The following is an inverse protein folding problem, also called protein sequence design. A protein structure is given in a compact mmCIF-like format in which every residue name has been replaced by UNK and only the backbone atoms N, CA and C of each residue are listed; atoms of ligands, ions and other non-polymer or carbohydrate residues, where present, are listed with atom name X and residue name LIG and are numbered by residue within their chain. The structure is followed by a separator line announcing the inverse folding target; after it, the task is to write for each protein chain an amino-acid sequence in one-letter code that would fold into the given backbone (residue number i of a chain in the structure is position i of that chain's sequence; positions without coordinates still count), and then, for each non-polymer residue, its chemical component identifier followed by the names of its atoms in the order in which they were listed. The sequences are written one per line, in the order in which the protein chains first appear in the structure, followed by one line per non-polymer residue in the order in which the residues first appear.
data_IF_799071699704
#
_entry.id   IF_799071699704
#
_cell.length_a   1.000
_cell.length_b   1.000
_cell.length_c   1.000
_cell.angle_alpha   90.00
_cell.angle_beta   90.00
_cell.angle_gamma   90.00
#
_symmetry.space_group_name_H-M   'P 1'
#
loop_
_entity.id
_entity.type
_entity.pdbx_description
1 polymer ?
#
# COMPACT_ATOMS: atom_id res chain seq x y z
N UNK A 1 -3.52 -22.51 -18.25
CA UNK A 1 -5.23 -22.78 -17.31
C UNK A 1 -4.52 -22.90 -16.05
N UNK A 2 -4.07 -23.56 -15.55
CA UNK A 2 -4.26 -24.17 -14.17
C UNK A 2 -3.89 -22.83 -13.10
N UNK A 3 -2.61 -21.89 -13.72
CA UNK A 3 -2.16 -20.96 -12.74
C UNK A 3 -3.10 -19.63 -13.34
N UNK A 4 -4.10 -19.19 -14.46
CA UNK A 4 -5.05 -18.25 -14.41
C UNK A 4 -5.82 -18.63 -13.41
N UNK A 5 -6.70 -19.50 -13.25
CA UNK A 5 -7.50 -20.19 -12.53
C UNK A 5 -7.51 -19.69 -10.92
N UNK A 6 -6.50 -20.08 -10.30
CA UNK A 6 -5.67 -19.54 -9.18
C UNK A 6 -5.99 -17.98 -8.67
N UNK A 7 -5.16 -17.09 -9.53
CA UNK A 7 -5.36 -15.68 -9.43
C UNK A 7 -6.77 -15.12 -9.22
N UNK A 8 -8.17 -15.75 -10.51
CA UNK A 8 -9.26 -15.72 -9.73
C UNK A 8 -9.67 -16.03 -8.87
N UNK A 9 -9.70 -17.26 -8.67
CA UNK A 9 -10.03 -17.63 -7.14
C UNK A 9 -9.80 -16.93 -5.81
N UNK A 10 -7.80 -16.88 -5.69
CA UNK A 10 -7.60 -15.50 -4.86
C UNK A 10 -8.44 -14.27 -4.60
N UNK A 11 -8.36 -13.99 -5.89
CA UNK A 11 -9.36 -12.52 -5.86
C UNK A 11 -10.72 -12.81 -5.30
N UNK A 12 -10.99 -13.64 -5.86
CA UNK A 12 -12.77 -14.32 -5.54
C UNK A 12 -12.57 -14.59 -3.93
N UNK A 13 -11.75 -15.33 -3.19
CA UNK A 13 -11.95 -15.35 -1.84
C UNK A 13 -11.28 -14.48 -1.26
N UNK A 14 -10.78 -13.63 -1.57
CA UNK A 14 -10.27 -11.93 -0.82
C UNK A 14 -11.71 -11.26 -0.83
N UNK A 15 -12.23 -11.01 -1.82
CA UNK A 15 -13.30 -10.05 -1.79
C UNK A 15 -13.97 -10.96 -0.86
N UNK A 16 -14.82 -12.03 -1.18
CA UNK A 16 -15.65 -12.85 0.23
C UNK A 16 -15.58 -12.86 1.53
N UNK A 17 -14.03 -13.28 1.41
CA UNK A 17 -13.62 -12.98 3.35
C UNK A 17 -13.62 -11.80 3.43
N UNK A 18 -13.69 -10.27 2.65
CA UNK A 18 -13.49 -8.96 3.11
C UNK A 18 -15.12 -8.76 3.30
N UNK A 19 -16.00 -9.29 3.32
CA UNK A 19 -17.58 -9.42 2.76
C UNK A 19 -17.73 -7.66 1.85
N UNK A 20 -17.07 -7.93 0.81
CA UNK A 20 -17.12 -6.62 0.00
C UNK A 20 -18.60 -6.87 -0.27
N UNK A 21 -19.19 -5.76 -1.21
CA UNK A 21 -20.34 -5.68 -2.15
C UNK A 21 -20.38 -7.06 -3.51
N UNK A 22 -20.71 -7.78 -3.80
CA UNK A 22 -21.00 -8.50 -5.40
C UNK A 22 -20.56 -7.02 -6.51
N UNK A 23 -21.29 -6.02 -6.16
CA UNK A 23 -21.01 -4.76 -7.00
C UNK A 23 -20.69 -4.04 -6.21
N UNK A 24 -20.56 -2.56 -6.87
CA UNK A 24 -19.99 -1.10 -6.58
C UNK A 24 -21.19 -0.76 -5.85
N UNK A 25 -22.08 -0.56 -6.58
CA UNK A 25 -23.33 0.03 -6.11
C UNK A 25 -24.49 -0.89 -6.16
N UNK A 26 -25.51 -0.06 -4.79
CA UNK A 26 -26.74 -0.65 -4.65
C UNK A 26 -27.90 -0.52 -5.79
N UNK A 27 -28.15 0.38 -6.70
CA UNK A 27 -28.70 0.69 -7.44
C UNK A 27 -28.12 1.04 -8.85
N UNK A 28 -28.26 0.38 -9.69
CA UNK A 28 -27.94 0.51 -11.68
C UNK A 28 -27.76 -0.59 -12.04
N UNK A 29 -27.17 -0.70 -13.17
CA UNK A 29 -26.75 -1.68 -14.28
C UNK A 29 -25.51 -2.79 -13.36
N UNK A 30 -25.94 -3.96 -13.21
CA UNK A 30 -25.33 -5.03 -12.52
C UNK A 30 -24.41 -6.23 -13.22
N UNK A 31 -24.34 -5.47 -14.34
CA UNK A 31 -23.61 -6.15 -15.79
C UNK A 31 -22.17 -6.85 -15.32
N UNK A 32 -21.14 -6.14 -14.39
CA UNK A 32 -20.17 -6.79 -13.68
C UNK A 32 -19.75 -6.68 -12.41
N UNK A 33 -19.30 -7.87 -12.00
CA UNK A 33 -19.21 -8.15 -10.45
C UNK A 33 -18.07 -7.41 -9.96
N UNK A 34 -18.14 -6.99 -9.02
CA UNK A 34 -16.45 -6.29 -8.17
C UNK A 34 -15.44 -7.43 -8.62
N UNK A 35 -15.19 -8.22 -8.15
CA UNK A 35 -14.35 -9.08 -8.60
C UNK A 35 -13.62 -9.07 -10.23
N UNK A 36 -14.24 -8.71 -11.09
CA UNK A 36 -13.92 -8.82 -12.59
C UNK A 36 -13.42 -7.52 -12.44
N UNK A 37 -14.02 -6.48 -11.73
CA UNK A 37 -13.07 -5.06 -11.88
C UNK A 37 -11.97 -5.26 -11.52
N UNK A 38 -11.94 -5.47 -10.17
CA UNK A 38 -10.64 -5.83 -9.58
C UNK A 38 -9.45 -6.35 -9.87
N UNK A 39 -9.82 -7.24 -10.81
CA UNK A 39 -8.83 -8.61 -11.27
C UNK A 39 -8.48 -7.58 -12.83
N UNK A 40 -9.41 -7.04 -12.99
CA UNK A 40 -8.88 -5.62 -14.12
C UNK A 40 -7.66 -5.01 -14.06
N UNK A 41 -7.81 -4.56 -12.45
CA UNK A 41 -6.89 -3.38 -12.25
C UNK A 41 -5.76 -3.82 -11.95
N UNK A 42 -6.00 -5.52 -11.02
CA UNK A 42 -4.92 -5.80 -10.87
C UNK A 42 -3.43 -6.24 -11.89
N UNK A 43 -4.76 -6.97 -13.18
CA UNK A 43 -3.65 -7.50 -13.97
C UNK A 43 -2.76 -5.94 -14.65
N UNK A 44 -3.56 -5.27 -14.56
CA UNK A 44 -3.53 -3.92 -15.46
C UNK A 44 -1.83 -3.16 -14.86
N UNK A 45 -2.41 -3.29 -13.71
CA UNK A 45 -0.70 -3.04 -12.52
C UNK A 45 0.06 -4.13 -12.39
N UNK A 46 -0.05 -5.24 -12.32
CA UNK A 46 0.96 -6.34 -12.50
C UNK A 46 1.60 -6.22 -13.78
N UNK A 47 1.57 -5.93 -14.92
CA UNK A 47 1.98 -6.24 -16.55
C UNK A 47 2.27 -5.27 -16.93
N UNK A 48 1.63 -3.88 -16.01
CA UNK A 48 1.96 -2.44 -17.05
C UNK A 48 1.11 -2.54 -17.68
N UNK A 49 0.31 -3.01 -18.14
CA UNK A 49 -0.58 -2.86 -19.25
C UNK A 49 -1.54 -1.29 -19.55
N UNK A 50 -1.90 -1.42 -20.92
CA UNK A 50 -2.61 0.25 -21.29
C UNK A 50 -3.99 -0.45 -20.94
N UNK A 51 -5.12 0.06 -20.38
CA UNK A 51 -6.14 -0.09 -20.26
C UNK A 51 -6.85 -1.02 -21.16
N UNK A 52 -6.95 -0.46 -22.85
CA UNK A 52 -7.21 -1.56 -24.01
C UNK A 52 -6.57 -3.03 -23.83
N UNK A 53 -5.16 -2.63 -23.43
CA UNK A 53 -4.08 -4.23 -23.58
C UNK A 53 -4.72 -4.75 -22.39
N UNK A 54 -5.16 -4.33 -21.30
CA UNK A 54 -5.63 -5.20 -19.80
C UNK A 54 -7.23 -5.99 -20.52
N UNK A 55 -8.12 -4.72 -21.33
CA UNK A 55 -9.25 -5.98 -21.48
C UNK A 55 -9.04 -7.28 -22.95
N UNK A 56 -8.39 -6.94 -23.47
CA UNK A 56 -8.10 -8.11 -24.56
C UNK A 56 -7.36 -9.20 -23.46
N UNK A 57 -6.88 -9.23 -22.67
CA UNK A 57 -6.19 -10.10 -21.73
C UNK A 57 -7.13 -10.74 -20.83
N UNK A 58 -8.06 -10.24 -20.15
CA UNK A 58 -9.04 -10.36 -19.11
C UNK A 58 -10.29 -11.37 -20.49
N UNK A 59 -10.52 -10.87 -21.40
CA UNK A 59 -11.39 -11.57 -22.56
C UNK A 59 -11.07 -13.10 -22.97
N UNK A 60 -9.53 -12.82 -23.43
CA UNK A 60 -8.94 -13.99 -24.07
C UNK A 60 -8.52 -15.13 -22.93
N UNK A 61 -8.21 -14.61 -21.61
CA UNK A 61 -7.49 -15.57 -20.52
C UNK A 61 -8.42 -15.71 -19.59
N UNK A 62 -9.88 -15.47 -19.20
CA UNK A 62 -10.55 -15.16 -18.65
C UNK A 62 -12.19 -15.32 -19.10
N UNK A 63 -12.44 -14.79 -19.94
CA UNK A 63 -13.89 -14.82 -20.88
C UNK A 63 -14.76 -13.38 -20.25
N UNK A 64 -13.94 -12.46 -19.64
CA UNK A 64 -14.51 -11.31 -19.66
C UNK A 64 -14.25 -9.80 -20.49
N UNK A 65 -16.06 -9.74 -21.20
CA UNK A 65 -15.60 -9.06 -22.30
C UNK A 65 -15.70 -7.57 -21.42
N UNK A 66 -14.84 -6.74 -21.32
CA UNK A 66 -15.37 -5.25 -20.75
C UNK A 66 -14.65 -4.38 -21.23
N UNK A 67 -15.45 -3.27 -21.55
CA UNK A 67 -15.07 -1.81 -22.62
C UNK A 67 -13.86 -1.26 -21.43
N UNK A 68 -12.93 -0.66 -21.99
CA UNK A 68 -11.51 -0.12 -21.06
C UNK A 68 -12.34 1.12 -20.44
N UNK A 69 -12.84 1.82 -20.84
CA UNK A 69 -13.84 2.82 -19.85
C UNK A 69 -14.66 2.52 -18.92
N UNK A 70 -15.01 1.43 -18.62
CA UNK A 70 -15.75 0.49 -17.37
C UNK A 70 -14.70 0.31 -16.48
N UNK A 71 -13.41 0.17 -16.85
CA UNK A 71 -12.50 -0.65 -15.63
C UNK A 71 -11.98 1.34 -15.19
N UNK A 72 -11.77 2.23 -16.52
CA UNK A 72 -11.47 3.49 -16.26
C UNK A 72 -12.25 4.32 -15.10
N UNK A 73 -13.62 3.93 -15.25
CA UNK A 73 -14.80 4.86 -14.14
C UNK A 73 -14.34 3.95 -12.99
N UNK A 74 -14.73 2.46 -12.85
CA UNK A 74 -14.00 2.38 -11.87
C UNK A 74 -13.26 2.41 -10.77
N UNK A 75 -12.05 2.55 -11.86
CA UNK A 75 -10.71 2.84 -11.10
C UNK A 75 -10.91 4.51 -10.18
N UNK A 76 -11.85 5.00 -10.89
CA UNK A 76 -11.95 6.42 -10.18
C UNK A 76 -13.05 6.96 -8.99
N UNK A 77 -13.69 6.05 -9.07
CA UNK A 77 -15.23 5.73 -8.25
C UNK A 77 -15.12 4.68 -7.08
N UNK A 78 -14.02 3.57 -7.11
CA UNK A 78 -13.82 2.89 -6.01
C UNK A 78 -13.82 3.64 -4.47
N UNK A 79 -14.77 3.38 -3.77
CA UNK A 79 -14.57 3.74 -2.20
C UNK A 79 -13.43 3.53 -1.70
N UNK A 80 -12.34 4.39 -1.09
CA UNK A 80 -11.23 4.15 -0.61
C UNK A 80 -11.15 3.12 1.15
N UNK A 81 -12.82 2.62 1.27
CA UNK A 81 -12.40 2.41 2.34
C UNK A 81 -12.74 0.43 1.88
N UNK A 82 -12.96 0.05 0.18
CA UNK A 82 -12.64 -0.93 -0.34
C UNK A 82 -11.30 -1.73 -0.61
N UNK A 83 -10.49 -0.03 -1.43
CA UNK A 83 -8.89 -1.01 -1.53
C UNK A 83 -8.33 -1.33 0.22
N UNK A 84 -8.62 -0.49 1.51
CA UNK A 84 -8.31 -0.78 2.65
C UNK A 84 -8.48 -1.82 3.34
N UNK A 85 -10.06 -2.18 3.09
CA UNK A 85 -10.37 -3.62 3.44
C UNK A 85 -9.75 -4.84 2.24
N UNK A 86 -9.67 -4.36 1.42
CA UNK A 86 -8.83 -5.69 0.50
C UNK A 86 -7.35 -5.55 0.76
N UNK A 87 -6.55 -4.42 0.99
CA UNK A 87 -5.26 -4.68 1.52
C UNK A 87 -5.25 -5.31 2.65
N UNK A 88 -6.33 -5.17 4.00
CA UNK A 88 -6.42 -5.61 4.95
C UNK A 88 -6.39 -7.20 5.42
N UNK A 89 -7.29 -7.33 4.45
CA UNK A 89 -6.98 -9.07 4.35
C UNK A 89 -6.40 -10.06 3.61
N UNK A 90 -5.12 -8.70 2.56
CA UNK A 90 -4.23 -9.93 2.22
C UNK A 90 -3.28 -10.06 3.52
N UNK A 91 -3.22 -8.90 4.21
CA UNK A 91 -2.05 -9.16 5.57
C UNK A 91 -3.08 -10.35 6.77
N UNK A 92 -2.50 -10.82 7.77
CA UNK A 92 -2.94 -11.67 8.56
C UNK A 92 -3.25 -10.65 9.89
N UNK A 93 -4.48 -11.56 10.84
CA UNK A 93 -4.92 -10.84 11.90
C UNK A 93 -3.80 -10.09 12.70
N UNK A 94 -2.69 -11.13 13.12
CA UNK A 94 -2.07 -10.51 14.09
C UNK A 94 -0.21 -10.38 13.36
N UNK A 95 0.26 -9.06 13.80
CA UNK A 95 1.63 -8.99 13.42
C UNK A 95 2.37 -8.38 14.31
N UNK A 96 3.76 -9.66 15.15
CA UNK A 96 4.30 -9.76 15.58
C UNK A 96 5.60 -8.55 15.95
N UNK A 97 5.98 -8.27 14.80
CA UNK A 97 7.04 -7.04 14.21
C UNK A 97 6.19 -6.47 13.13
N UNK A 98 5.32 -5.10 13.53
CA UNK A 98 5.35 -4.10 12.20
C UNK A 98 6.39 -3.20 12.09
N UNK A 99 7.03 -2.96 11.24
CA UNK A 99 7.49 -1.37 10.51
C UNK A 99 6.73 -0.61 10.29
N UNK A 100 7.00 0.90 10.10
CA UNK A 100 6.59 2.11 9.42
C UNK A 100 7.34 3.16 9.55
N UNK A 101 7.29 3.59 8.21
CA UNK A 101 7.97 4.20 7.20
C UNK A 101 7.60 4.84 5.95
N UNK A 102 8.47 5.82 6.03
CA UNK A 102 7.48 6.87 4.42
C UNK A 102 8.25 6.81 3.45
N UNK A 103 8.03 6.79 1.95
CA UNK A 103 7.98 6.96 0.72
C UNK A 103 7.55 7.73 -0.16
N UNK A 104 7.94 8.18 -1.67
CA UNK A 104 7.75 8.76 -2.14
C UNK A 104 7.53 8.50 -4.24
N UNK A 105 6.31 8.27 -4.67
CA UNK A 105 6.09 8.00 -5.60
C UNK A 105 6.11 9.15 -6.87
N UNK A 106 6.47 9.13 -7.94
CA UNK A 106 6.23 10.54 -8.66
C UNK A 106 4.85 10.42 -9.60
N UNK A 107 4.55 11.67 -9.43
CA UNK A 107 3.17 11.98 -10.08
C UNK A 107 2.96 11.61 -11.41
N UNK A 108 3.58 11.08 -13.13
CA UNK A 108 4.25 11.31 -13.97
C UNK A 108 4.92 11.34 -14.93
N UNK A 109 5.31 10.77 -15.85
CA UNK A 109 6.53 11.33 -17.11
C UNK A 109 5.78 12.77 -17.22
N UNK A 110 6.68 13.31 -17.70
CA UNK A 110 8.26 13.49 -17.92
C UNK A 110 9.08 13.29 -16.25
N UNK A 111 10.18 12.94 -16.12
CA UNK A 111 10.73 12.91 -15.40
C UNK A 111 10.99 14.36 -14.65
N UNK A 112 11.45 14.06 -12.94
CA UNK A 112 11.98 15.35 -12.32
C UNK A 112 12.85 15.85 -13.40
N UNK A 113 14.27 15.14 -13.69
CA UNK A 113 15.06 16.01 -14.27
C UNK A 113 14.74 16.42 -15.83
N UNK A 114 14.08 15.95 -16.44
CA UNK A 114 13.49 16.24 -17.51
C UNK A 114 12.45 17.57 -17.79
N UNK A 115 11.72 17.60 -16.47
CA UNK A 115 11.41 19.15 -16.29
C UNK A 115 12.50 20.02 -15.39
N UNK A 116 12.83 20.08 -15.01
CA UNK A 116 14.17 21.19 -14.92
C UNK A 116 14.69 21.63 -15.88
N UNK A 117 15.33 20.34 -17.00
CA UNK A 117 15.99 20.65 -18.14
C UNK A 117 15.43 21.20 -18.97
N UNK A 118 14.17 21.30 -19.35
CA UNK A 118 13.02 22.67 -19.60
C UNK A 118 12.80 23.82 -19.45
N UNK A 119 13.25 24.10 -18.21
CA UNK A 119 13.20 25.16 -17.44
C UNK A 119 11.90 25.78 -16.97
N UNK A 120 10.85 24.44 -16.80
CA UNK A 120 9.58 24.59 -15.99
C UNK A 120 9.55 24.40 -14.67
N UNK A 121 10.42 25.21 -14.03
CA UNK A 121 10.21 24.91 -12.67
C UNK A 121 8.75 24.76 -11.84
N UNK A 122 8.69 25.70 -12.11
CA UNK A 122 7.13 26.30 -11.42
C UNK A 122 5.72 25.03 -11.75
N UNK A 123 6.18 23.92 -12.57
CA UNK A 123 5.26 22.86 -13.02
C UNK A 123 5.73 21.49 -12.44
N UNK A 124 6.72 21.58 -12.01
CA UNK A 124 7.00 20.26 -10.90
C UNK A 124 6.10 19.75 -10.19
N UNK A 125 5.38 18.80 -11.08
CA UNK A 125 4.81 17.56 -9.94
C UNK A 125 5.39 17.44 -8.61
N UNK A 126 4.79 17.75 -7.96
CA UNK A 126 5.23 16.87 -6.53
C UNK A 126 4.59 15.85 -6.19
N UNK A 127 5.60 15.00 -5.63
CA UNK A 127 5.61 13.32 -5.46
C UNK A 127 4.38 13.15 -4.42
N UNK A 128 3.37 11.85 -4.97
CA UNK A 128 2.59 11.53 -3.65
C UNK A 128 3.69 10.88 -2.92
N UNK A 129 3.78 11.30 -1.53
CA UNK A 129 4.01 10.78 -0.12
C UNK A 129 3.28 9.32 0.46
N UNK A 130 3.69 8.42 0.80
CA UNK A 130 2.88 7.18 1.36
C UNK A 130 3.35 6.76 2.57
N UNK A 131 2.68 6.74 3.66
CA UNK A 131 3.22 6.60 4.72
C UNK A 131 2.86 4.80 5.38
N UNK A 132 3.09 3.86 4.60
CA UNK A 132 2.85 2.60 5.26
C UNK A 132 3.14 1.58 6.60
N UNK A 133 2.79 0.64 7.08
CA UNK A 133 2.81 -0.09 7.85
C UNK A 133 2.84 -1.68 7.17
N UNK A 134 4.44 -1.94 7.54
CA UNK A 134 4.50 -3.95 7.26
C UNK A 134 4.50 -4.56 8.16
N UNK A 135 4.17 -6.01 7.77
CA UNK A 135 4.31 -7.42 8.75
C UNK A 135 6.23 -7.99 8.39
N UNK A 136 6.57 -7.15 8.81
CA UNK A 136 8.35 -7.40 9.19
C UNK A 136 8.27 -9.14 8.70
N UNK A 137 7.95 -10.13 9.23
CA UNK A 137 7.93 -11.78 9.33
C UNK A 137 7.39 -11.96 7.95
N UNK A 138 6.20 -11.61 7.63
CA UNK A 138 5.67 -11.87 6.57
C UNK A 138 5.67 -11.35 5.44
N UNK A 139 6.83 -10.33 5.32
CA UNK A 139 6.88 -9.21 4.29
C UNK A 139 5.75 -9.04 3.49
N UNK A 140 5.02 -8.52 4.07
CA UNK A 140 3.34 -7.78 3.40
C UNK A 140 3.18 -6.16 4.05
N UNK A 141 2.77 -5.62 3.06
CA UNK A 141 1.96 -4.40 3.80
C UNK A 141 1.27 -4.80 4.39
N UNK A 142 0.10 -3.66 5.27
CA UNK A 142 -0.33 -4.14 5.94
C UNK A 142 -1.93 -3.00 6.55
N UNK A 143 -0.95 -1.85 6.09
CA UNK A 143 -1.92 -0.28 6.12
C UNK A 143 -0.63 0.52 5.05
N UNK A 144 -1.94 1.70 4.74
CA UNK A 144 -1.40 2.50 3.83
C UNK A 144 -2.16 4.16 4.29
N UNK A 145 -1.09 5.16 4.55
CA UNK A 145 -1.67 6.47 4.28
C UNK A 145 -0.88 7.24 3.07
N UNK A 146 -1.70 8.11 2.53
CA UNK A 146 -1.14 8.40 1.42
C UNK A 146 -1.34 9.93 1.40
N UNK A 147 -0.05 11.01 0.75
CA UNK A 147 -0.78 12.56 1.57
C UNK A 147 -0.42 13.02 -0.15
N UNK A 148 -0.54 14.57 -0.63
CA UNK A 148 -0.50 14.80 -1.62
C UNK A 148 0.75 15.88 -1.80
N UNK A 149 1.11 15.78 -0.31
CA UNK A 149 2.35 16.85 0.09
C UNK A 149 2.58 16.08 1.20
N UNK A 150 3.76 16.81 1.10
CA UNK A 150 4.89 15.77 2.42
C UNK A 150 4.07 16.47 3.85
N UNK A 151 3.27 15.44 4.88
CA UNK A 151 2.95 16.11 5.80
C UNK A 151 3.34 15.05 7.53
N UNK A 152 3.37 15.87 8.19
CA UNK A 152 3.93 14.95 9.96
C UNK A 152 3.38 13.63 9.90
N UNK A 153 5.07 13.18 10.46
CA UNK A 153 4.44 11.61 9.84
C UNK A 153 4.15 11.09 11.18
N UNK A 154 4.26 11.20 12.39
CA UNK A 154 3.36 10.95 13.27
C UNK A 154 2.24 11.06 13.35
N UNK A 155 1.57 11.90 12.76
CA UNK A 155 0.20 12.10 12.80
C UNK A 155 -0.22 10.76 12.65
N UNK A 156 0.33 10.22 11.21
CA UNK A 156 0.19 9.30 10.68
C UNK A 156 0.24 7.24 11.21
N UNK A 157 0.75 7.68 12.05
CA UNK A 157 1.12 6.33 12.89
C UNK A 157 -0.45 5.86 13.63
N UNK A 158 -1.32 7.09 14.13
CA UNK A 158 -2.18 6.55 14.60
C UNK A 158 -3.28 6.52 13.43
N UNK A 159 -3.50 7.22 12.64
CA UNK A 159 -4.07 6.16 11.05
C UNK A 159 -3.88 4.89 10.74
N UNK A 160 -2.66 4.69 10.85
CA UNK A 160 -2.25 3.45 10.10
C UNK A 160 -2.52 2.39 11.33
N UNK A 161 -2.24 2.50 12.22
CA UNK A 161 -2.92 1.79 13.72
C UNK A 161 -4.58 1.51 13.68
N UNK A 162 -5.35 2.36 13.09
CA UNK A 162 -6.82 2.36 12.98
C UNK A 162 -6.86 1.31 11.67
N UNK A 163 -6.25 1.14 10.56
CA UNK A 163 -6.28 0.51 9.45
C UNK A 163 -5.64 -0.84 9.40
N UNK A 164 -4.89 -1.26 10.80
CA UNK A 164 -4.16 -2.54 10.77
C UNK A 164 -4.67 -3.79 11.47
N UNK A 165 -4.41 -4.81 11.32
CA UNK A 165 -4.79 -5.71 12.56
C UNK A 165 -5.05 -5.48 13.73
N UNK A 166 -5.75 -5.87 14.52
CA UNK A 166 -6.27 -5.42 16.07
C UNK A 166 -5.02 -5.72 17.03
N UNK A 167 -3.90 -7.10 16.82
CA UNK A 167 -2.92 -7.11 17.14
C UNK A 167 -1.38 -6.66 16.47
N UNK A 168 -0.83 -6.00 17.26
CA UNK A 168 0.81 -5.19 16.82
C UNK A 168 1.57 -6.03 17.93
N UNK A 169 2.03 -6.39 18.01
CA UNK A 169 3.23 -6.70 19.34
C UNK A 169 4.23 -5.98 19.54
N UNK A 170 4.74 -5.05 18.39
CA UNK A 170 6.11 -4.76 18.36
C UNK A 170 6.01 -3.79 17.33
N UNK A 171 6.52 -2.50 16.99
CA UNK A 171 6.83 -1.55 16.07
C UNK A 171 7.84 -0.99 15.97
N UNK A 172 8.99 -1.44 15.00
CA UNK A 172 10.18 -0.51 14.67
C UNK A 172 10.07 0.97 13.76
N UNK A 173 10.19 1.92 13.91
CA UNK A 173 10.04 3.12 13.07
C UNK A 173 11.62 4.11 13.36
N UNK A 174 11.73 5.06 12.43
CA UNK A 174 12.82 5.89 12.55
C UNK A 174 12.55 6.78 13.55
N UNK A 175 14.15 7.51 14.09
CA UNK A 175 14.23 8.53 14.78
C UNK A 175 13.12 9.69 14.60
N UNK A 176 12.99 9.56 13.62
CA UNK A 176 12.23 11.10 12.98
C UNK A 176 10.55 11.01 13.67
N UNK A 177 10.21 9.77 13.73
CA UNK A 177 9.19 9.57 14.84
C UNK A 177 8.91 9.21 16.47
N UNK A 178 10.12 9.89 17.13
CA UNK A 178 10.11 9.70 18.62
C UNK A 178 9.51 10.84 18.85
N UNK A 179 8.70 10.10 19.54
CA UNK A 179 7.38 11.66 20.77
C UNK A 179 7.01 10.68 22.03
N UNK A 180 7.61 11.05 22.83
CA UNK A 180 6.52 10.30 24.31
C UNK A 180 4.78 10.38 24.67
N UNK A 181 4.64 11.16 23.30
CA UNK A 181 2.86 10.87 23.10
C UNK A 181 2.68 9.84 22.15
N UNK A 182 3.50 9.54 21.20
CA UNK A 182 3.35 8.16 20.66
C UNK A 182 3.55 7.07 20.95
N UNK A 183 4.67 6.81 22.01
CA UNK A 183 5.25 6.06 22.96
C UNK A 183 3.81 5.47 24.06
N UNK A 184 3.21 6.52 24.43
CA UNK A 184 1.94 6.54 25.19
C UNK A 184 1.13 5.75 24.49
N UNK A 185 0.48 6.11 23.52
CA UNK A 185 -0.21 5.95 22.59
C UNK A 185 -0.46 4.40 22.03
N UNK A 186 0.89 4.08 21.92
CA UNK A 186 0.70 2.60 21.19
C UNK A 186 1.11 1.70 22.12
N UNK A 187 1.57 2.07 24.01
CA UNK A 187 1.32 1.34 25.10
C UNK A 187 0.43 0.83 25.78
N UNK A 188 -0.50 2.14 25.24
CA UNK A 188 -2.16 2.00 26.01
C UNK A 188 -2.85 0.58 24.96
N UNK A 189 -2.32 0.59 23.43
CA UNK A 189 -2.65 -0.62 22.53
C UNK A 189 -1.83 -1.87 23.12
N UNK A 190 -0.87 -2.21 23.66
CA UNK A 190 -0.26 -3.51 23.87
C UNK A 190 1.03 -3.39 23.23
N UNK A 191 1.26 -2.21 22.39
CA UNK A 191 2.25 -2.19 21.24
C UNK A 191 3.57 -1.65 21.81
N UNK A 192 4.85 -2.76 21.52
CA UNK A 192 5.85 -2.36 22.00
C UNK A 192 6.47 -1.32 20.80
N UNK A 193 7.08 -0.15 21.23
CA UNK A 193 7.94 0.83 20.40
C UNK A 193 8.78 0.49 20.35
N UNK A 194 10.02 0.45 19.12
CA UNK A 194 11.29 0.67 19.35
C UNK A 194 12.20 2.01 18.35
N UNK A 195 11.96 3.06 18.54
CA UNK A 195 12.52 4.12 18.16
C UNK A 195 13.67 4.92 18.86
N UNK A 196 14.65 5.15 17.80
CA UNK A 196 15.69 5.65 18.43
C UNK A 196 15.38 7.42 19.28
N UNK A 197 15.97 7.42 20.53
CA UNK A 197 15.34 8.57 21.07
C UNK A 197 16.23 9.51 20.89
N UNK A 198 15.45 10.89 20.34
CA UNK A 198 17.07 11.80 19.95
C UNK A 198 17.57 12.79 21.11
N UNK A 199 18.65 12.81 20.86
CA UNK A 199 19.90 13.24 21.88
C UNK A 199 19.45 14.35 23.17
N UNK A 200 18.48 15.46 22.43
CA UNK A 200 18.64 16.23 23.10
C UNK A 200 16.92 16.32 23.58
N UNK A 201 16.44 15.77 23.76
CA UNK A 201 14.90 15.27 23.93
C UNK A 201 14.72 13.96 25.35
N UNK A 202 15.62 14.05 26.05
CA UNK A 202 15.38 12.65 27.23
C UNK A 202 14.34 12.37 28.11
N UNK A 203 13.15 13.90 28.15
CA UNK A 203 12.43 13.92 28.55
C UNK A 203 10.99 12.82 28.44
N UNK A 204 10.58 12.02 29.24
CA UNK A 204 9.16 11.59 29.28
C UNK A 204 10.00 9.77 29.78
N UNK A 205 8.73 9.34 30.84
CA UNK A 205 9.30 7.78 30.92
C UNK A 205 9.38 6.77 29.93
N UNK A 206 8.52 6.59 29.13
CA UNK A 206 9.13 5.56 27.88
C UNK A 206 10.47 5.92 26.96
N UNK A 207 10.74 7.03 26.97
CA UNK A 207 11.76 7.58 26.29
C UNK A 207 13.08 7.45 27.25
N UNK A 208 13.28 7.25 28.34
CA UNK A 208 13.55 7.22 29.41
C UNK A 208 14.28 5.32 29.65
N UNK A 209 13.31 4.37 29.50
CA UNK A 209 13.08 3.13 29.42
C UNK A 209 14.15 2.77 27.82
N UNK A 210 13.66 3.39 26.81
CA UNK A 210 14.08 3.32 25.41
C UNK A 210 15.71 3.29 25.42
N UNK A 211 15.99 4.33 26.51
CA UNK A 211 17.68 4.67 26.60
C UNK A 211 18.33 3.84 27.02
N UNK A 212 17.53 3.35 27.80
CA UNK A 212 18.53 1.97 28.77
C UNK A 212 18.55 0.88 28.25
N UNK A 213 17.01 0.25 27.52
CA UNK A 213 16.63 -1.22 27.04
C UNK A 213 17.23 -0.86 25.45
N UNK A 214 17.37 -0.10 25.06
CA UNK A 214 17.30 -0.16 23.46
C UNK A 214 18.04 -1.55 22.23
N UNK A 215 16.95 -2.58 21.98
CA UNK A 215 16.86 -3.51 21.20
C UNK A 215 17.69 -3.24 20.07
N UNK A 216 18.89 -2.86 19.19
CA UNK A 216 19.53 -3.04 18.29
C UNK A 216 19.11 -4.08 17.07
N UNK A 217 19.13 -5.09 17.52
CA UNK A 217 19.08 -6.44 16.59
C UNK A 217 16.98 -6.31 16.16
N UNK A 218 16.29 -5.64 16.70
CA UNK A 218 14.87 -5.48 16.66
C UNK A 218 14.66 -4.19 15.86
N UNK A 219 15.45 -3.15 15.66
CA UNK A 219 15.81 -1.97 15.40
C UNK A 219 16.19 -1.91 14.03
N UNK A 220 17.07 -2.94 13.56
CA UNK A 220 17.71 -3.55 11.90
C UNK A 220 16.71 -4.15 11.20
N UNK A 221 15.65 -4.67 12.06
CA UNK A 221 14.62 -5.11 11.21
C UNK A 221 13.73 -3.93 9.94
N UNK A 222 13.85 -2.62 10.56
CA UNK A 222 13.33 -1.42 10.32
C UNK A 222 13.95 -1.79 8.24
N UNK A 223 14.87 -1.96 8.29
CA UNK A 223 15.40 -2.07 6.82
C UNK A 223 15.04 -2.85 5.92
N UNK A 224 14.23 -3.68 6.69
CA UNK A 224 13.72 -4.52 5.32
C UNK A 224 12.05 -3.65 5.02
N UNK A 225 11.59 -2.69 5.15
CA UNK A 225 10.52 -1.62 4.83
C UNK A 225 11.41 -1.21 3.62
N UNK A 226 12.64 -0.88 3.46
CA UNK A 226 13.35 -0.23 2.31
C UNK A 226 14.02 -1.04 1.44
N UNK A 227 13.94 -2.27 1.60
CA UNK A 227 13.76 -3.38 0.93
C UNK A 227 12.54 -3.74 0.50
N UNK A 228 11.60 -3.97 0.87
CA UNK A 228 9.81 -3.74 0.21
C UNK A 228 9.87 -2.85 -0.76
N UNK A 229 10.30 -1.20 -0.26
CA UNK A 229 9.73 -0.27 -1.44
C UNK A 229 10.76 -0.31 -2.34
N UNK A 230 11.80 -0.90 -2.06
CA UNK A 230 12.95 -1.24 -3.72
C UNK A 230 12.29 -1.84 -4.24
N UNK A 231 11.90 -3.04 -3.88
CA UNK A 231 11.61 -4.23 -4.31
C UNK A 231 9.62 -3.97 -5.61
N UNK A 232 8.83 -2.92 -4.60
CA UNK A 232 7.37 -2.52 -4.82
C UNK A 232 7.95 -1.17 -6.05
N UNK A 233 8.93 -0.64 -5.92
CA UNK A 233 9.23 0.54 -7.35
C UNK A 233 9.48 -0.06 -8.38
N UNK A 234 11.10 -1.55 -8.20
CA UNK A 234 11.13 -1.90 -9.35
C UNK A 234 10.07 -3.10 -9.76
N UNK A 235 9.04 -4.00 -9.17
CA UNK A 235 8.00 -4.63 -9.71
C UNK A 235 7.18 -3.48 -10.44
N UNK A 236 7.12 -2.36 -10.06
CA UNK A 236 5.87 -1.78 -10.33
C UNK A 236 6.08 -0.26 -11.45
N UNK A 237 7.33 -0.05 -10.92
CA UNK A 237 7.68 1.48 -11.61
C UNK A 237 8.01 2.51 -10.04
N UNK A 238 8.26 3.55 -10.26
CA UNK A 238 8.32 4.98 -9.30
C UNK A 238 7.25 5.46 -9.95
N UNK A 239 6.74 5.38 -10.72
CA UNK A 239 5.51 6.81 -11.61
C UNK A 239 4.33 5.96 -11.11
N UNK A 240 3.62 7.17 -10.94
CA UNK A 240 2.29 6.77 -11.13
C UNK A 240 0.98 7.19 -12.52
N UNK A 241 0.67 6.55 -13.11
CA UNK A 241 -0.46 6.72 -14.01
C UNK A 241 -1.46 7.78 -14.06
N UNK A 242 -1.41 7.11 -12.74
CA UNK A 242 -2.92 7.94 -12.24
C UNK A 242 -3.01 9.90 -12.49
N UNK A 243 -3.77 10.61 -12.71
CA UNK A 243 -3.44 12.38 -12.73
C UNK A 243 -4.46 12.45 -11.35
N UNK A 244 -5.70 12.05 -11.14
CA UNK A 244 -6.04 12.73 -9.90
C UNK A 244 -5.77 12.07 -8.57
N UNK A 245 -6.33 12.33 -7.48
CA UNK A 245 -5.82 11.71 -6.19
C UNK A 245 -6.52 10.58 -6.10
N UNK A 246 -7.51 10.21 -6.62
CA UNK A 246 -8.67 8.75 -6.65
C UNK A 246 -7.84 8.08 -7.68
N UNK A 247 -7.81 8.44 -8.57
CA UNK A 247 -6.49 7.20 -9.67
C UNK A 247 -5.66 6.90 -8.66
N UNK A 248 -4.66 7.85 -8.52
CA UNK A 248 -3.24 7.20 -7.80
C UNK A 248 -3.33 6.55 -7.02
N UNK A 249 -4.52 7.01 -5.71
CA UNK A 249 -4.69 5.82 -4.43
C UNK A 249 -5.12 4.73 -5.07
N UNK A 250 -6.02 4.55 -6.23
CA UNK A 250 -6.40 3.46 -6.82
C UNK A 250 -5.09 2.49 -7.19
N UNK A 251 -4.07 2.97 -7.60
CA UNK A 251 -3.06 2.82 -8.18
C UNK A 251 -2.04 1.93 -7.27
N UNK A 252 -1.80 2.49 -5.98
CA UNK A 252 -1.04 2.43 -5.36
C UNK A 252 -1.49 0.90 -4.55
N UNK A 253 -2.94 1.32 -4.04
CA UNK A 253 -3.41 -0.47 -3.51
C UNK A 253 -3.48 -1.43 -4.65
N UNK A 254 -3.66 -1.08 -5.85
CA UNK A 254 -3.48 -2.11 -6.34
C UNK A 254 -2.56 -2.72 -6.65
N UNK A 255 -0.83 -2.22 -6.57
CA UNK A 255 0.23 -2.38 -6.36
C UNK A 255 0.47 -3.10 -5.30
N UNK A 256 0.03 -2.54 -3.92
CA UNK A 256 0.38 -2.95 -2.78
C UNK A 256 -0.47 -4.49 -2.80
N UNK A 257 -1.65 -4.55 -3.30
CA UNK A 257 -2.55 -5.78 -2.91
C UNK A 257 -1.58 -6.96 -3.89
N UNK A 258 -1.32 -6.39 -4.80
CA UNK A 258 -1.07 -7.63 -5.75
C UNK A 258 0.85 -8.06 -5.19
N UNK A 259 1.56 -6.99 -4.90
CA UNK A 259 2.68 -7.63 -4.43
C UNK A 259 2.04 -8.70 -2.80
N UNK A 260 1.47 -8.05 -2.12
CA UNK A 260 1.04 -9.15 -1.22
C UNK A 260 0.41 -10.23 -1.35
N UNK A 261 -0.60 -10.51 -2.84
CA UNK A 261 -0.46 -11.53 -3.34
C UNK A 261 0.21 -12.63 -3.52
N UNK A 262 1.31 -11.84 -3.70
CA UNK A 262 2.14 -12.86 -4.62
C UNK A 262 2.36 -12.59 -6.29
N UNK A 263 1.82 -11.75 -6.44
CA UNK A 263 1.44 -11.53 -8.06
C UNK A 263 2.43 -11.25 -9.17
N UNK A 264 3.67 -11.57 -8.57
CA UNK A 264 4.61 -11.00 -9.23
C UNK A 264 5.44 -12.20 -11.11
N UNK A 265 5.61 -11.16 -11.42
CA UNK A 265 5.43 -12.24 -12.84
C UNK A 265 6.67 -13.10 -12.81
N UNK A 266 7.32 -13.76 -11.55
CA UNK A 266 8.10 -14.45 -11.97
C UNK A 266 7.47 -15.94 -11.48
N UNK A 267 5.87 -15.94 -10.92
CA UNK A 267 5.58 -16.84 -10.66
C UNK A 267 4.30 -17.59 -11.95
N UNK A 268 4.26 -16.61 -12.70
CA UNK A 268 3.70 -16.69 -13.79
C UNK A 268 4.30 -17.07 -14.92
N UNK A 269 5.77 -17.11 -15.02
CA UNK A 269 5.75 -17.19 -16.43
C UNK A 269 7.08 -18.71 -15.86
N UNK A 270 6.83 -19.63 -14.78
CA UNK A 270 7.80 -20.75 -14.52
C UNK A 270 6.90 -21.86 -13.69
#
# INVERSE_FOLDING_TARGET
MKKEKRLVNKIRRLIRQAEIPRFLHRFGPKKFFLWQLCLGLLIKEVFRLSYRRAMKFLDEFYGIKLHWTTLQKFRQRVPLVIWQTLLRFTANNSIAVAAIDGTSLQRSNPSMYYLKRIDRENNISVPVYINVMVDVIRRKFTAIRHHAKKCGEISDVKYLFKLSPEEVELVVMDKLYDSEKLHRFLRERGTYSIIPVKKNWARGQYRKQLKDCFDYCLYWQRNLIESLFSALKRLFGNHLSGLNASTQRAEIYCRLIAYNLGLVIMEIFY
#
